data_IF_510291744510
#
_entry.id   IF_510291744510
#
_cell.length_a   1.000
_cell.length_b   1.000
_cell.length_c   1.000
_cell.angle_alpha   90.00
_cell.angle_beta   90.00
_cell.angle_gamma   90.00
#
_symmetry.space_group_name_H-M   'P 1'
#
loop_
_entity.id
_entity.type
_entity.pdbx_description
1 polymer ?
#
# COMPACT_ATOMS: atom_id res chain seq x y z
N UNK A 1 -8.04 9.45 -0.06
CA UNK A 1 -8.71 8.20 -1.07
C UNK A 1 -7.86 7.19 -0.64
N UNK A 2 -7.95 6.04 -0.75
CA UNK A 2 -6.96 5.09 -0.51
C UNK A 2 -6.38 4.53 -1.75
N UNK A 3 -5.05 4.55 -1.79
CA UNK A 3 -4.03 4.23 -2.99
C UNK A 3 -4.47 2.74 -4.00
N UNK A 4 -4.97 2.04 -3.92
CA UNK A 4 -5.78 1.18 -4.04
C UNK A 4 -7.03 1.63 -4.75
N UNK A 5 -8.20 1.94 -3.85
CA UNK A 5 -9.65 2.93 -4.40
C UNK A 5 -9.23 3.70 -5.58
N UNK A 6 -8.23 4.32 -5.40
CA UNK A 6 -7.98 5.36 -6.33
C UNK A 6 -7.51 4.85 -7.79
N UNK A 7 -6.47 3.90 -7.80
CA UNK A 7 -6.38 3.26 -8.95
C UNK A 7 -7.78 2.50 -9.63
N UNK A 8 -8.44 2.04 -8.72
CA UNK A 8 -9.61 0.91 -9.09
C UNK A 8 -10.92 2.38 -9.01
N UNK A 9 -10.52 3.70 -9.69
CA UNK A 9 -11.64 4.61 -9.45
C UNK A 9 -12.67 4.15 -9.04
N UNK A 10 -12.45 3.79 -7.57
CA UNK A 10 -13.95 3.48 -7.22
C UNK A 10 -14.06 4.41 -5.89
N UNK A 11 -15.34 4.96 -5.56
CA UNK A 11 -15.24 5.57 -4.07
C UNK A 11 -15.33 4.95 -2.98
N UNK A 12 -14.18 5.11 -2.37
CA UNK A 12 -13.68 4.19 -0.63
C UNK A 12 -15.04 4.81 -0.02
N UNK A 13 -15.27 5.50 -0.08
CA UNK A 13 -16.38 6.28 0.94
C UNK A 13 -17.45 5.46 0.93
N UNK A 14 -17.68 5.16 -0.52
CA UNK A 14 -19.15 4.39 -1.04
C UNK A 14 -19.36 2.67 -0.14
N UNK A 15 -17.66 2.61 -0.55
CA UNK A 15 -17.67 1.04 -0.60
C UNK A 15 -17.10 0.95 1.64
N UNK A 16 -17.29 2.00 2.32
CA UNK A 16 -16.72 1.56 3.88
C UNK A 16 -18.01 1.98 4.30
N UNK A 17 -19.15 2.73 3.78
CA UNK A 17 -19.82 4.08 4.70
C UNK A 17 -18.79 5.08 5.03
N UNK A 18 -19.51 5.81 4.71
CA UNK A 18 -19.28 7.58 4.77
C UNK A 18 -18.20 7.24 6.81
N UNK A 19 -18.54 6.80 7.59
CA UNK A 19 -18.74 7.15 8.86
C UNK A 19 -17.38 5.82 9.27
N UNK A 20 -17.22 5.05 8.31
CA UNK A 20 -16.18 4.19 9.22
C UNK A 20 -14.89 3.92 7.92
N UNK A 21 -14.87 5.31 7.24
CA UNK A 21 -13.86 5.18 6.25
C UNK A 21 -12.65 6.40 6.82
N UNK A 22 -11.46 5.12 7.58
CA UNK A 22 -10.25 5.45 8.16
C UNK A 22 -9.34 5.17 7.14
N UNK A 23 -8.37 5.86 6.90
CA UNK A 23 -7.01 5.91 6.23
C UNK A 23 -5.87 5.43 7.26
N UNK A 24 -4.97 4.64 6.54
CA UNK A 24 -4.03 3.68 7.49
C UNK A 24 -2.93 3.79 7.00
N UNK A 25 -2.05 4.08 7.32
CA UNK A 25 -0.31 3.98 6.66
C UNK A 25 -0.09 2.45 6.88
N UNK A 26 0.30 1.96 5.44
CA UNK A 26 0.65 0.52 5.42
C UNK A 26 2.17 0.49 4.65
N UNK A 27 2.67 -0.22 5.21
CA UNK A 27 4.00 -0.60 4.65
C UNK A 27 4.13 -2.11 4.21
N UNK A 28 4.43 -1.76 2.79
CA UNK A 28 5.39 -2.89 1.86
C UNK A 28 7.12 -3.08 2.29
N UNK A 29 7.01 -4.34 2.49
CA UNK A 29 8.75 -4.60 2.74
C UNK A 29 9.29 -5.52 2.09
N UNK A 30 10.23 -4.87 0.63
CA UNK A 30 10.33 -5.25 -0.49
C UNK A 30 12.07 -6.05 -0.33
N UNK A 31 11.65 -7.00 0.32
CA UNK A 31 13.11 -7.80 1.35
C UNK A 31 14.18 -7.98 0.44
N UNK A 32 13.91 -8.68 -0.98
CA UNK A 32 15.20 -8.11 -2.45
C UNK A 32 15.72 -7.11 -2.37
N UNK A 33 15.45 -5.87 -2.18
CA UNK A 33 15.69 -4.89 -2.66
C UNK A 33 15.94 -3.65 -1.68
N UNK A 34 15.83 -3.85 -0.79
CA UNK A 34 15.67 -3.39 0.59
C UNK A 34 15.28 -1.62 0.53
N UNK A 35 14.38 -2.37 0.06
CA UNK A 35 13.07 -0.65 0.33
C UNK A 35 11.72 -1.12 0.88
N UNK A 36 11.24 0.08 1.45
CA UNK A 36 10.25 0.13 2.39
C UNK A 36 9.58 1.09 1.58
N UNK A 37 8.01 0.88 1.61
CA UNK A 37 7.21 1.79 0.71
C UNK A 37 5.95 2.44 1.19
N UNK A 38 5.39 3.26 1.90
CA UNK A 38 4.41 3.99 2.26
C UNK A 38 3.21 3.76 1.55
N UNK A 39 1.88 3.57 1.92
CA UNK A 39 0.68 3.51 1.13
C UNK A 39 -0.31 3.31 2.13
N UNK A 40 -1.23 5.02 1.68
CA UNK A 40 -2.36 5.22 2.42
C UNK A 40 -3.79 3.51 1.94
N UNK A 41 -4.14 3.01 2.89
CA UNK A 41 -4.75 2.05 2.50
C UNK A 41 -6.33 2.27 3.52
N UNK A 42 -7.26 2.32 3.15
CA UNK A 42 -8.58 2.19 3.38
C UNK A 42 -8.58 0.79 4.70
N UNK A 43 -9.06 0.62 5.25
CA UNK A 43 -9.70 -0.70 6.46
C UNK A 43 -9.60 -1.64 5.52
N UNK A 44 -10.57 -2.21 4.50
CA UNK A 44 -10.64 -3.24 3.63
C UNK A 44 -9.07 -3.68 2.76
N UNK A 45 -8.18 -2.66 1.93
CA UNK A 45 -7.56 -3.28 1.17
C UNK A 45 -6.34 -3.42 2.38
N UNK A 46 -6.52 -2.83 3.69
CA UNK A 46 -5.47 -3.11 4.64
C UNK A 46 -5.34 -4.81 4.85
N UNK A 47 -6.97 -5.03 5.12
CA UNK A 47 -7.16 -6.14 5.35
C UNK A 47 -6.92 -7.51 4.43
N UNK A 48 -7.25 -7.06 3.15
CA UNK A 48 -6.58 -7.69 2.03
C UNK A 48 -5.20 -7.90 1.63
N UNK A 49 -4.70 -6.91 2.03
CA UNK A 49 -3.07 -6.93 1.91
C UNK A 49 -2.34 -7.59 2.75
N UNK A 50 -3.03 -7.60 4.48
CA UNK A 50 -2.69 -8.65 5.20
C UNK A 50 -3.24 -10.34 5.15
N UNK A 51 -4.03 -10.28 4.51
CA UNK A 51 -4.57 -11.97 4.16
C UNK A 51 -3.94 -12.72 2.98
N UNK A 52 -3.93 -11.64 1.92
CA UNK A 52 -3.37 -12.07 0.68
C UNK A 52 -1.53 -12.31 0.67
N UNK A 53 -1.15 -11.45 1.57
CA UNK A 53 0.31 -11.15 1.54
C UNK A 53 0.83 -10.18 0.48
N UNK A 54 1.95 -9.36 0.55
CA UNK A 54 2.58 -8.55 0.06
C UNK A 54 2.56 -8.38 -1.81
N UNK A 55 3.14 -10.13 -2.15
CA UNK A 55 2.88 -10.38 -3.25
C UNK A 55 1.46 -10.91 -4.07
N UNK A 56 0.95 -11.20 -3.44
CA UNK A 56 -0.24 -11.29 -4.11
C UNK A 56 -1.07 -10.23 -4.27
N UNK A 57 -0.85 -9.45 -3.25
CA UNK A 57 -1.59 -8.13 -3.24
C UNK A 57 -1.19 -7.54 -4.65
N UNK A 58 0.44 -7.16 -4.67
CA UNK A 58 0.91 -6.24 -5.92
C UNK A 58 0.56 -7.39 -7.09
N UNK A 59 0.11 -8.16 -7.27
CA UNK A 59 0.35 -9.22 -8.29
C UNK A 59 -1.41 -8.24 -8.96
N UNK A 60 -2.38 -8.21 -8.04
CA UNK A 60 -3.65 -8.17 -8.30
C UNK A 60 -3.74 -6.67 -8.74
N UNK A 61 -2.93 -5.99 -8.12
CA UNK A 61 -3.05 -4.85 -8.39
C UNK A 61 -1.23 -4.38 -9.35
N UNK A 62 -1.17 -4.40 -10.26
CA UNK A 62 -0.12 -4.43 -11.24
C UNK A 62 0.09 -2.61 -11.17
N UNK A 63 -0.66 -1.93 -11.35
CA UNK A 63 -0.32 -0.46 -11.42
C UNK A 63 -0.03 0.07 -9.97
N UNK A 64 -0.22 -0.45 -8.79
CA UNK A 64 0.23 0.18 -7.71
C UNK A 64 1.80 -0.32 -7.78
N UNK A 65 2.29 -1.22 -8.52
CA UNK A 65 3.51 -1.15 -8.49
C UNK A 65 3.94 -0.53 -9.17
N UNK A 66 3.72 -0.07 -10.52
CA UNK A 66 4.02 1.09 -10.91
C UNK A 66 3.91 2.51 -10.71
N UNK A 67 3.23 2.83 -9.76
CA UNK A 67 3.42 4.11 -8.96
C UNK A 67 4.76 3.68 -7.40
N UNK A 68 4.56 2.47 -7.17
CA UNK A 68 5.72 2.11 -6.77
C UNK A 68 7.20 2.75 -7.22
N UNK A 69 7.02 2.03 -8.41
CA UNK A 69 8.60 1.94 -8.87
C UNK A 69 8.63 3.54 -9.14
N UNK A 70 7.99 4.51 -9.82
CA UNK A 70 8.18 5.74 -9.86
C UNK A 70 8.91 6.45 -8.38
N UNK A 71 8.33 6.36 -7.32
CA UNK A 71 8.56 6.59 -5.70
C UNK A 71 9.49 5.99 -5.42
N UNK A 72 10.38 4.77 -6.21
CA UNK A 72 11.37 4.71 -5.39
C UNK A 72 12.10 5.27 -5.47
N UNK A 73 12.55 6.69 -5.51
CA UNK A 73 14.15 7.25 -4.79
C UNK A 73 13.69 7.92 -3.22
N UNK A 74 11.82 7.94 -3.47
CA UNK A 74 11.85 8.90 -2.42
C UNK A 74 11.77 8.05 -0.83
N UNK A 75 11.75 6.41 -0.97
CA UNK A 75 11.89 5.59 -0.05
C UNK A 75 13.05 4.36 -0.08
N UNK A 76 14.64 5.44 0.40
CA UNK A 76 15.82 5.09 0.52
C UNK A 76 15.85 4.79 1.97
N UNK A 77 16.44 3.51 1.78
CA UNK A 77 16.82 2.56 2.99
C UNK A 77 16.42 2.39 4.13
N UNK A 78 16.09 1.44 4.97
CA UNK A 78 15.53 1.24 6.54
C UNK A 78 17.18 1.78 6.94
N UNK A 79 17.54 3.37 7.84
CA UNK A 79 18.62 3.19 8.92
C UNK A 79 18.25 1.85 9.23
N UNK A 80 19.31 0.89 9.36
CA UNK A 80 20.03 -0.09 10.08
C UNK A 80 20.69 0.59 10.75
N UNK A 81 20.21 1.27 12.22
CA UNK A 81 21.21 1.24 13.41
C UNK A 81 22.08 0.11 13.51
N UNK A 82 22.54 -0.27 13.46
CA UNK A 82 23.58 -1.60 14.08
C UNK A 82 24.11 -1.03 15.13
N UNK A 83 23.60 -1.75 16.61
CA UNK A 83 24.02 -1.57 17.56
C UNK A 83 25.27 -2.40 17.61
#
# INVERSE_FOLDING_TARGET
MCDVCSIKEIDWKFKHGENKARLKKAFLYRFIAGFMVELELCSLCDRELFYNGEIKFLSDYEELEGKINKNKKKYLKPKIQAR
#
